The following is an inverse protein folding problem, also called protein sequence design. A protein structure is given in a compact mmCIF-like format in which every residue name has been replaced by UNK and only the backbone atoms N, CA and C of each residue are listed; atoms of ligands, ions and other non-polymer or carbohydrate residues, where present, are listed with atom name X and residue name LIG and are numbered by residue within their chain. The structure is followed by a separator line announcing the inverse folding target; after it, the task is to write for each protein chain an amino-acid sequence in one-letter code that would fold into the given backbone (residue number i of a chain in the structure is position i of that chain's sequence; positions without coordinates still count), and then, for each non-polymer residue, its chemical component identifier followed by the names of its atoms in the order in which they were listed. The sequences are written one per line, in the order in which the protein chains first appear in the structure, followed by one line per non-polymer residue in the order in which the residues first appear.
data_IF_278929051981
#
_entry.id   IF_278929051981
#
_cell.length_a   1.000
_cell.length_b   1.000
_cell.length_c   1.000
_cell.angle_alpha   90.00
_cell.angle_beta   90.00
_cell.angle_gamma   90.00
#
_symmetry.space_group_name_H-M   'P 1'
#
loop_
_entity.id
_entity.type
_entity.pdbx_description
1 polymer ?
#
# COMPACT_ATOMS: atom_id res chain seq x y z
N UNK A 1 -12.93 9.86 4.53
CA UNK A 1 -12.08 9.39 4.16
C UNK A 1 -12.33 8.15 3.67
N UNK A 2 -12.23 7.79 2.34
CA UNK A 2 -12.13 6.40 1.69
C UNK A 2 -11.16 5.03 1.73
N UNK A 3 -11.28 4.26 3.14
CA UNK A 3 -10.09 3.16 3.15
C UNK A 3 -10.06 2.56 1.69
N UNK A 4 -8.73 2.35 1.41
CA UNK A 4 -8.33 1.31 0.19
C UNK A 4 -9.15 -0.31 0.53
N UNK A 5 -10.10 -0.68 1.76
CA UNK A 5 -10.68 -1.25 2.10
C UNK A 5 -11.80 -1.35 1.17
N UNK A 6 -12.82 -0.14 1.16
CA UNK A 6 -14.19 0.60 0.51
C UNK A 6 -14.23 0.87 -0.69
N UNK A 7 -13.39 0.16 -1.49
CA UNK A 7 -13.61 0.60 -2.81
C UNK A 7 -15.20 0.99 -3.30
N UNK A 8 -15.89 1.40 -2.51
CA UNK A 8 -17.54 1.35 -3.46
C UNK A 8 -17.09 2.12 -5.04
N UNK A 9 -16.50 1.48 -5.97
CA UNK A 9 -16.55 1.53 -7.33
C UNK A 9 -17.72 1.86 -7.99
N UNK A 10 -18.96 0.96 -7.90
CA UNK A 10 -19.77 1.24 -8.57
C UNK A 10 -21.13 2.44 -7.55
N UNK A 11 -20.73 2.36 -6.75
CA UNK A 11 -21.08 3.35 -6.18
C UNK A 11 -21.14 4.99 -6.83
N UNK A 12 -19.35 5.05 -6.68
CA UNK A 12 -18.29 6.19 -7.44
C UNK A 12 -18.49 6.39 -8.95
N UNK A 13 -18.77 5.48 -9.58
CA UNK A 13 -19.22 5.12 -10.84
C UNK A 13 -20.42 6.26 -11.33
N UNK A 14 -21.79 5.69 -10.22
CA UNK A 14 -22.64 5.93 -10.50
C UNK A 14 -22.62 7.74 -10.15
N UNK A 15 -22.12 8.16 -9.07
CA UNK A 15 -22.09 10.01 -8.49
C UNK A 15 -21.73 10.16 -9.95
N UNK A 16 -20.22 9.77 -10.23
CA UNK A 16 -19.74 10.54 -11.61
C UNK A 16 -20.69 10.38 -12.48
N UNK A 17 -21.37 9.70 -13.03
CA UNK A 17 -22.39 9.50 -13.87
C UNK A 17 -23.64 10.83 -14.13
N UNK A 18 -23.87 10.37 -12.92
CA UNK A 18 -25.24 11.39 -12.00
C UNK A 18 -24.98 12.85 -12.12
N UNK A 19 -23.63 13.03 -11.34
CA UNK A 19 -23.54 14.93 -10.80
C UNK A 19 -22.35 15.27 -11.41
N UNK A 20 -21.93 14.31 -12.08
CA UNK A 20 -20.23 14.83 -12.87
C UNK A 20 -20.38 14.80 -14.36
N UNK A 21 -21.41 14.40 -14.51
CA UNK A 21 -21.66 13.88 -16.26
C UNK A 21 -20.57 13.29 -16.74
N UNK A 22 -19.67 12.27 -15.96
CA UNK A 22 -18.55 11.70 -16.56
C UNK A 22 -19.34 10.29 -17.29
N UNK A 23 -18.83 10.22 -18.61
CA UNK A 23 -19.27 9.08 -19.30
C UNK A 23 -18.34 7.85 -18.81
N UNK A 24 -17.82 6.67 -18.12
CA UNK A 24 -16.93 5.98 -17.99
C UNK A 24 -17.11 4.63 -18.76
N UNK A 25 -16.48 3.71 -19.26
CA UNK A 25 -16.32 2.48 -19.80
C UNK A 25 -15.94 1.81 -19.11
N UNK A 26 -15.03 2.50 -18.07
CA UNK A 26 -13.51 1.39 -17.75
C UNK A 26 -14.08 0.69 -16.05
N UNK A 27 -13.76 -0.28 -16.21
CA UNK A 27 -13.94 -1.39 -14.95
C UNK A 27 -13.08 -1.02 -13.74
N UNK A 28 -13.35 -1.63 -12.91
CA UNK A 28 -12.95 -1.35 -11.62
C UNK A 28 -11.08 -1.93 -11.40
N UNK A 29 -10.55 -2.81 -12.28
CA UNK A 29 -9.58 -3.43 -12.21
C UNK A 29 -8.43 -2.28 -13.65
N UNK A 30 -8.89 -1.50 -14.00
CA UNK A 30 -8.16 -0.07 -14.38
C UNK A 30 -8.22 1.03 -13.48
N UNK A 31 -8.91 1.23 -12.53
CA UNK A 31 -8.78 2.42 -11.54
C UNK A 31 -7.96 2.00 -10.66
N UNK A 32 -6.51 3.10 -10.86
CA UNK A 32 -5.60 2.77 -10.11
C UNK A 32 -6.18 3.40 -8.32
N UNK A 33 -6.42 3.06 -7.39
CA UNK A 33 -6.80 3.77 -6.15
C UNK A 33 -5.31 4.13 -5.39
N UNK A 34 -5.29 5.84 -5.40
CA UNK A 34 -4.44 6.53 -4.50
C UNK A 34 -5.47 7.09 -3.69
N UNK A 35 -3.90 7.50 -2.76
CA UNK A 35 -4.50 8.11 -1.11
C UNK A 35 -3.65 9.12 -1.01
N UNK A 36 -4.04 10.41 -0.87
CA UNK A 36 -3.26 11.00 0.00
C UNK A 36 -2.60 11.12 0.82
N UNK A 37 -0.96 11.36 0.66
CA UNK A 37 0.08 11.34 2.24
C UNK A 37 -0.55 11.18 3.53
N UNK A 38 -1.81 12.74 3.89
CA UNK A 38 -1.99 13.12 4.87
C UNK A 38 -3.16 12.23 5.21
N UNK A 39 -3.36 10.80 4.41
CA UNK A 39 -4.43 10.19 4.94
C UNK A 39 -4.06 8.68 4.78
N UNK A 40 -2.87 8.37 5.09
CA UNK A 40 -2.22 7.46 5.10
C UNK A 40 -1.96 7.06 6.62
N UNK A 41 -2.04 5.99 7.03
CA UNK A 41 -1.13 5.76 8.26
C UNK A 41 0.21 5.96 8.72
N UNK A 42 0.53 6.69 9.54
CA UNK A 42 2.03 6.99 10.09
C UNK A 42 2.97 6.20 9.87
N UNK A 43 2.71 4.48 9.90
CA UNK A 43 3.67 3.47 9.87
C UNK A 43 3.60 3.09 8.80
N UNK A 44 2.78 3.49 7.18
CA UNK A 44 2.89 3.18 5.97
C UNK A 44 4.07 4.35 5.58
N UNK A 45 3.74 5.69 5.86
CA UNK A 45 4.44 6.69 5.71
C UNK A 45 5.91 6.40 6.06
N UNK A 46 5.98 6.10 7.39
CA UNK A 46 7.58 5.62 8.12
C UNK A 46 8.34 4.81 6.87
N UNK A 47 7.09 3.44 6.62
CA UNK A 47 7.74 2.66 5.86
C UNK A 47 8.32 3.07 4.65
N UNK A 48 7.72 4.08 3.81
CA UNK A 48 7.87 4.84 2.74
C UNK A 48 9.15 5.31 2.88
N UNK A 49 9.22 6.27 3.89
CA UNK A 49 10.73 7.32 4.31
C UNK A 49 11.45 6.41 4.22
N UNK A 50 11.66 5.16 5.58
CA UNK A 50 12.88 4.53 5.32
C UNK A 50 13.41 3.94 3.76
N UNK A 51 12.12 3.04 3.30
CA UNK A 51 12.41 2.45 1.73
C UNK A 51 12.91 3.51 0.58
N UNK A 52 12.66 4.68 0.42
CA UNK A 52 13.06 5.65 -0.22
C UNK A 52 14.44 6.47 0.07
N UNK A 53 14.74 6.16 1.38
CA UNK A 53 16.06 6.89 2.17
C UNK A 53 16.88 5.81 1.72
N UNK A 54 16.67 4.27 1.09
CA UNK A 54 17.61 3.77 0.77
C UNK A 54 17.67 2.94 -0.47
N UNK A 55 16.66 3.46 -1.42
CA UNK A 55 16.43 3.39 -2.44
C UNK A 55 16.09 4.43 -3.52
N UNK A 56 16.72 4.53 -5.08
CA UNK A 56 16.50 5.45 -5.68
C UNK A 56 15.03 5.58 -6.41
N UNK A 57 14.50 5.04 -6.19
CA UNK A 57 13.06 4.74 -7.14
C UNK A 57 12.00 3.35 -6.25
N UNK A 58 10.72 3.86 -6.31
CA UNK A 58 9.50 2.38 -5.72
C UNK A 58 9.69 1.27 -6.35
N UNK A 59 10.30 1.03 -7.72
CA UNK A 59 10.32 -0.63 -8.26
C UNK A 59 11.96 -1.25 -7.93
N UNK A 60 12.70 -0.24 -7.40
CA UNK A 60 13.62 -0.76 -6.57
C UNK A 60 13.46 -1.01 -4.81
N UNK A 61 12.65 -0.31 -4.76
CA UNK A 61 12.36 -0.65 -3.07
C UNK A 61 11.33 -2.31 -3.20
N UNK A 62 10.88 -2.49 -4.72
CA UNK A 62 9.58 -3.01 -4.32
C UNK A 62 10.67 -4.57 -5.29
N UNK A 63 11.72 -4.50 -5.86
CA UNK A 63 12.38 -5.56 -6.17
C UNK A 63 13.52 -6.13 -4.96
N UNK A 64 13.78 -5.32 -4.09
CA UNK A 64 14.26 -4.96 -2.91
C UNK A 64 13.40 -6.22 -2.00
N UNK A 65 11.95 -5.93 -1.58
CA UNK A 65 11.23 -6.38 -0.72
C UNK A 65 11.08 -7.71 -1.42
N UNK A 66 10.74 -7.66 -2.85
CA UNK A 66 10.52 -9.10 -3.22
C UNK A 66 12.01 -10.06 -3.85
N UNK A 67 12.53 -10.57 -2.57
CA UNK A 67 13.74 -11.34 -2.79
C UNK A 67 13.76 -12.79 -3.08
N UNK A 68 12.54 -13.36 -3.36
CA UNK A 68 12.06 -14.83 -3.65
C UNK A 68 11.84 -14.22 -5.22
N UNK A 69 11.67 -13.06 -6.11
CA UNK A 69 11.46 -12.66 -7.15
C UNK A 69 10.27 -13.45 -7.59
N UNK A 70 9.28 -13.34 -7.00
CA UNK A 70 7.73 -13.94 -7.26
C UNK A 70 6.83 -13.07 -7.66
N UNK A 71 7.34 -12.08 -7.94
CA UNK A 71 6.27 -10.75 -8.46
C UNK A 71 5.39 -9.81 -7.24
N UNK A 72 5.21 -10.25 -6.15
CA UNK A 72 4.48 -10.33 -4.91
C UNK A 72 4.96 -10.36 -3.53
N UNK A 73 4.99 -9.29 -2.81
CA UNK A 73 5.30 -8.72 -1.60
C UNK A 73 4.17 -9.74 -0.68
N UNK A 74 5.04 -10.96 -0.06
CA UNK A 74 4.32 -11.50 1.37
C UNK A 74 4.77 -10.59 2.52
N UNK A 75 3.53 -10.74 3.30
CA UNK A 75 4.26 -10.65 5.08
C UNK A 75 4.96 -11.14 5.24
N UNK A 76 5.46 -12.27 5.36
CA UNK A 76 7.00 -12.72 5.47
C UNK A 76 8.20 -11.92 4.91
N UNK A 77 8.36 -11.78 3.59
CA UNK A 77 9.60 -11.02 2.84
C UNK A 77 9.72 -9.92 3.57
N UNK A 78 8.03 -8.94 3.54
CA UNK A 78 8.27 -7.44 3.83
C UNK A 78 8.71 -7.51 5.26
N UNK A 79 8.34 -8.83 6.75
CA UNK A 79 8.87 -8.38 7.38
C UNK A 79 10.69 -9.07 7.44
N UNK A 80 10.98 -10.17 7.26
CA UNK A 80 12.57 -10.51 6.95
C UNK A 80 12.96 -9.54 6.20
N UNK A 81 13.04 -8.57 5.21
CA UNK A 81 13.36 -7.54 4.85
C UNK A 81 13.86 -6.17 5.77
N UNK A 82 12.81 -6.10 6.20
CA UNK A 82 12.60 -4.65 7.66
C UNK A 82 13.42 -5.38 8.34
N UNK A 83 13.24 -6.82 8.93
CA UNK A 83 14.69 -6.86 9.78
C UNK A 83 16.44 -7.39 9.44
N UNK A 84 16.45 -7.38 8.09
CA UNK A 84 17.70 -7.26 7.86
C UNK A 84 18.31 -5.92 7.52
N UNK A 85 17.31 -5.05 6.68
CA UNK A 85 17.78 -3.32 6.92
C UNK A 85 17.79 -2.77 8.09
N UNK A 86 17.72 -3.79 9.16
CA UNK A 86 17.72 -2.49 10.47
C UNK A 86 16.57 -2.06 11.24
N UNK A 87 15.66 -2.09 10.53
CA UNK A 87 14.84 -1.15 10.77
C UNK A 87 14.01 -1.43 12.15
N UNK A 88 14.37 -0.22 12.71
CA UNK A 88 14.30 0.14 14.07
C UNK A 88 13.01 0.59 14.40
N UNK A 89 12.20 1.12 12.99
CA UNK A 89 11.05 1.96 13.35
C UNK A 89 9.48 1.00 14.26
N UNK A 90 9.44 -0.77 13.77
CA UNK A 90 8.60 -1.24 13.94
C UNK A 90 8.97 -2.05 15.28
N UNK A 91 10.18 -1.73 15.80
CA UNK A 91 11.20 -2.77 17.31
C UNK A 91 9.66 -2.45 18.57
N UNK A 92 9.50 -3.00 19.05
CA UNK A 92 7.96 -3.65 20.24
C UNK A 92 7.89 -4.61 20.78
N UNK A 93 6.70 -4.93 21.80
CA UNK A 93 5.90 -5.95 21.50
C UNK A 93 4.90 -6.11 20.63
N UNK A 94 4.53 -4.97 19.81
CA UNK A 94 3.35 -4.86 18.79
C UNK A 94 3.73 -5.02 17.28
N UNK A 95 5.27 -4.91 17.13
CA UNK A 95 6.16 -5.28 16.05
C UNK A 95 5.19 -5.70 14.86
N UNK A 96 5.01 -7.50 14.84
CA UNK A 96 4.13 -7.73 13.86
C UNK A 96 3.08 -7.08 13.34
N UNK A 97 1.90 -6.76 14.53
CA UNK A 97 0.79 -6.18 14.26
C UNK A 97 1.30 -4.76 13.26
N UNK A 98 1.57 -3.91 13.70
CA UNK A 98 2.02 -2.73 12.98
C UNK A 98 2.21 -3.08 11.29
N UNK A 99 3.09 -4.30 11.83
CA UNK A 99 3.63 -4.20 9.99
C UNK A 99 2.56 -5.21 9.01
N UNK A 100 1.61 -5.90 9.79
CA UNK A 100 0.43 -6.40 9.48
C UNK A 100 -0.34 -5.61 8.74
N UNK A 101 -0.80 -4.47 9.53
CA UNK A 101 -1.42 -2.93 9.43
C UNK A 101 -0.99 -2.69 7.77
N UNK A 102 0.45 -2.15 8.22
CA UNK A 102 1.16 -1.88 6.95
C UNK A 102 0.89 -2.26 5.72
N UNK A 103 1.12 -4.33 5.95
CA UNK A 103 0.76 -4.88 4.77
C UNK A 103 -0.59 -4.91 3.90
N UNK A 104 -1.69 -4.83 4.68
CA UNK A 104 -2.82 -5.08 4.34
C UNK A 104 -3.50 -3.31 3.35
N UNK A 105 -2.62 -2.63 4.39
CA UNK A 105 -3.16 -0.86 3.97
C UNK A 105 -2.47 -0.81 2.04
N UNK A 106 -1.38 -1.22 2.24
CA UNK A 106 -0.51 -1.43 1.01
C UNK A 106 -1.62 -2.28 -0.28
N UNK A 107 -1.64 -3.54 0.27
CA UNK A 107 -2.13 -4.49 -0.32
C UNK A 107 -3.87 -5.15 0.11
N UNK A 108 -5.15 -4.38 -0.38
CA UNK A 108 -5.92 -4.20 0.42
C UNK A 108 -6.83 -5.65 -0.51
N UNK A 109 -6.07 -6.10 -1.36
CA UNK A 109 -6.59 -7.57 -2.22
C UNK A 109 -6.48 -8.78 -2.15
N UNK A 110 -5.26 -8.93 -0.36
CA UNK A 110 -5.08 -10.40 0.32
C UNK A 110 -5.98 -10.47 1.31
#
# INVERSE_FOLDING_TARGET
VCSPDDRQFDLRRKLGQTYGYIKTTQTESQVLWWTGLSEAPHDVICLLEFLIGRTSSADKAFTMLDFEGTGTITFRSLADVLDNLGCKKFDGEDKYDRIQIVFRYLDPGM
#
